data_IF_545496516421
#
_entry.id   IF_545496516421
#
_cell.length_a   1.000
_cell.length_b   1.000
_cell.length_c   1.000
_cell.angle_alpha   90.00
_cell.angle_beta   90.00
_cell.angle_gamma   90.00
#
_symmetry.space_group_name_H-M   'P 1'
#
loop_
_entity.id
_entity.type
_entity.pdbx_description
1 polymer ?
#
# COMPACT_ATOMS: atom_id res chain seq x y z
N UNK A 1 6.06 12.80 -4.00
CA UNK A 1 5.88 11.94 -3.28
C UNK A 1 7.38 11.39 -3.53
N UNK A 2 7.42 10.55 -4.10
CA UNK A 2 8.39 9.13 -4.63
C UNK A 2 9.68 10.01 -4.31
N UNK A 3 10.30 10.99 -4.49
CA UNK A 3 11.49 11.31 -4.21
C UNK A 3 11.16 11.75 -2.53
N UNK A 4 10.49 11.67 -2.26
CA UNK A 4 10.63 12.03 -0.39
C UNK A 4 10.96 10.57 0.46
N UNK A 5 10.48 9.73 -0.28
CA UNK A 5 10.33 8.34 0.17
C UNK A 5 12.03 8.09 -0.29
N UNK A 6 12.48 8.26 -1.20
CA UNK A 6 13.98 7.67 -1.51
C UNK A 6 14.95 9.05 -0.48
N UNK A 7 14.23 9.59 -0.40
CA UNK A 7 14.73 10.55 1.28
C UNK A 7 14.85 10.03 2.32
N UNK A 8 14.11 9.03 2.39
CA UNK A 8 14.21 8.63 3.72
C UNK A 8 12.83 9.33 4.85
N UNK A 9 11.91 10.37 3.91
CA UNK A 9 11.24 10.74 4.56
C UNK A 9 10.02 10.01 4.69
N UNK A 10 9.23 9.54 5.91
CA UNK A 10 7.95 8.77 6.06
C UNK A 10 7.11 9.91 5.87
N UNK A 11 6.83 10.08 4.96
CA UNK A 11 5.31 10.53 4.36
C UNK A 11 4.62 9.83 3.42
N UNK A 12 2.93 10.09 3.96
CA UNK A 12 2.14 9.07 3.25
C UNK A 12 1.12 10.01 2.05
N UNK A 13 0.94 8.73 1.04
CA UNK A 13 -0.30 9.85 0.04
C UNK A 13 -1.87 9.26 0.71
N UNK A 14 -2.16 10.46 0.27
CA UNK A 14 -3.75 10.58 0.00
C UNK A 14 -4.51 11.15 -0.92
N UNK A 15 -5.45 10.41 -1.39
CA UNK A 15 -6.34 11.16 -2.27
C UNK A 15 -7.36 11.52 -2.74
N UNK A 16 -8.04 12.53 -3.51
CA UNK A 16 -9.39 13.19 -3.83
C UNK A 16 -9.72 13.55 -5.02
N UNK A 17 -11.02 13.20 -5.40
CA UNK A 17 -11.28 13.72 -7.01
C UNK A 17 -11.17 15.38 -7.27
N UNK A 18 -11.33 15.86 -6.39
CA UNK A 18 -11.51 17.50 -6.64
C UNK A 18 -13.12 17.25 -7.46
N UNK A 19 -13.64 17.09 -7.66
CA UNK A 19 -15.17 16.86 -8.60
C UNK A 19 -15.96 17.94 -8.74
N UNK A 20 -16.31 18.88 -9.43
CA UNK A 20 -17.03 19.49 -9.23
C UNK A 20 -18.48 19.23 -10.27
N UNK A 21 -18.37 17.89 -10.17
CA UNK A 21 -19.84 17.54 -11.39
C UNK A 21 -19.93 15.81 -10.99
N UNK A 22 -20.12 15.61 -11.89
CA UNK A 22 -20.09 13.53 -11.68
C UNK A 22 -18.87 12.61 -10.79
N UNK A 23 -18.95 11.98 -9.79
CA UNK A 23 -17.75 11.44 -9.25
C UNK A 23 -16.92 10.76 -10.02
N UNK A 24 -15.80 10.79 -10.58
CA UNK A 24 -14.72 10.16 -10.66
C UNK A 24 -14.15 9.31 -9.78
N UNK A 25 -14.17 8.16 -10.16
CA UNK A 25 -13.04 7.68 -9.19
C UNK A 25 -11.47 6.94 -9.50
N UNK A 26 -11.18 7.98 -9.62
CA UNK A 26 -9.46 7.58 -10.68
C UNK A 26 -8.56 8.18 -9.17
N UNK A 27 -9.05 9.26 -8.45
CA UNK A 27 -8.17 9.43 -7.33
C UNK A 27 -8.72 9.31 -5.67
N UNK A 28 -9.40 8.24 -6.41
CA UNK A 28 -10.32 8.33 -4.48
C UNK A 28 -9.06 7.11 -3.36
N UNK A 29 -8.89 7.86 -2.06
CA UNK A 29 -8.54 6.70 -1.14
C UNK A 29 -9.29 5.64 -0.72
N UNK A 30 -9.27 4.56 -0.76
CA UNK A 30 -9.84 3.18 -0.76
C UNK A 30 -9.43 2.53 0.36
N UNK A 31 -10.45 2.34 1.01
CA UNK A 31 -10.14 2.05 2.86
C UNK A 31 -10.94 0.76 3.10
N UNK A 32 -10.43 0.08 3.92
CA UNK A 32 -10.81 -1.91 3.87
C UNK A 32 -10.79 -1.67 5.58
N UNK A 33 -12.01 -1.44 5.89
CA UNK A 33 -12.47 -1.37 7.54
C UNK A 33 -13.65 -2.95 7.79
N UNK A 34 -13.54 -2.95 8.70
CA UNK A 34 -14.35 -4.50 9.33
C UNK A 34 -15.85 -3.61 9.68
N UNK A 35 -15.92 -2.30 9.65
CA UNK A 35 -17.25 -1.35 10.07
C UNK A 35 -16.96 -0.48 9.81
N UNK A 36 -18.24 -0.06 8.90
CA UNK A 36 -18.39 1.45 8.34
C UNK A 36 -18.71 3.15 9.35
N UNK A 37 -18.04 2.90 10.19
CA UNK A 37 -18.07 4.36 10.85
C UNK A 37 -17.12 5.42 10.85
N UNK A 38 -17.35 6.74 10.82
CA UNK A 38 -15.98 7.50 10.78
C UNK A 38 -15.50 7.39 11.51
N UNK A 39 -14.99 6.84 12.77
CA UNK A 39 -14.37 6.48 13.73
C UNK A 39 -12.94 5.10 12.92
N UNK A 40 -13.45 4.35 12.20
CA UNK A 40 -12.96 3.31 11.77
C UNK A 40 -12.29 4.01 10.50
N UNK A 41 -12.74 4.62 9.71
CA UNK A 41 -12.58 5.65 8.57
C UNK A 41 -10.60 6.85 9.51
N UNK A 42 -11.15 7.28 10.04
CA UNK A 42 -10.21 7.99 10.82
C UNK A 42 -9.11 7.35 11.55
N UNK A 43 -9.41 5.81 11.81
CA UNK A 43 -8.29 5.24 12.71
C UNK A 43 -7.29 4.88 11.30
N UNK A 44 -7.79 4.47 10.38
CA UNK A 44 -7.02 3.93 9.07
C UNK A 44 -6.43 5.17 8.54
N UNK A 45 -6.93 5.96 8.00
CA UNK A 45 -6.11 7.44 8.03
C UNK A 45 -5.01 7.71 8.39
N UNK A 46 -4.98 7.45 10.20
CA UNK A 46 -4.11 7.96 11.27
C UNK A 46 -3.16 6.94 10.53
N UNK A 47 -3.27 5.18 10.67
CA UNK A 47 -2.32 4.58 10.23
C UNK A 47 -1.81 4.61 8.98
N UNK A 48 -2.50 5.47 7.69
CA UNK A 48 -1.93 5.14 6.43
C UNK A 48 -2.16 3.49 5.88
N UNK A 49 -3.24 2.80 6.42
CA UNK A 49 -3.35 1.91 5.70
C UNK A 49 -4.87 1.80 5.08
N UNK A 50 -4.12 2.35 3.63
CA UNK A 50 -5.41 2.82 2.28
C UNK A 50 -4.48 2.92 1.32
N UNK A 51 -5.33 2.83 0.33
CA UNK A 51 -5.25 2.69 -0.83
C UNK A 51 -5.37 4.04 -1.64
N UNK A 52 -4.47 4.88 -2.70
CA UNK A 52 -5.43 5.89 -3.64
C UNK A 52 -5.30 5.35 -5.03
N UNK A 53 -6.57 5.22 -5.73
CA UNK A 53 -6.56 5.58 -7.53
C UNK A 53 -7.94 4.27 -7.48
N UNK A 54 -8.00 3.35 -8.79
CA UNK A 54 -8.79 2.79 -9.06
C UNK A 54 -8.60 0.96 -8.85
N UNK A 55 -8.06 1.07 -8.00
CA UNK A 55 -8.66 -0.61 -6.99
C UNK A 55 -7.73 -0.74 -5.67
N UNK A 56 -8.21 -0.94 -5.15
CA UNK A 56 -8.09 -1.45 -3.85
C UNK A 56 -6.91 -2.14 -3.60
N UNK A 57 -5.69 -2.21 -2.99
CA UNK A 57 -4.62 -2.92 -2.45
C UNK A 57 -4.65 -2.69 -1.01
N UNK A 58 -4.00 -4.52 -1.10
CA UNK A 58 -3.95 -4.25 0.53
C UNK A 58 -2.34 -5.20 0.49
N UNK A 59 -1.32 -4.38 0.94
CA UNK A 59 -0.08 -5.03 1.44
C UNK A 59 0.27 -5.29 2.64
N UNK A 60 0.87 -6.53 3.34
CA UNK A 60 1.32 -6.45 4.76
C UNK A 60 2.65 -7.20 4.65
N UNK A 61 3.26 -6.82 5.95
CA UNK A 61 4.74 -7.58 6.28
C UNK A 61 4.39 -8.21 7.74
N UNK A 62 4.35 -9.79 7.22
CA UNK A 62 4.21 -10.17 8.53
C UNK A 62 3.23 -10.36 9.77
N UNK A 63 1.42 -9.82 8.57
CA UNK A 63 1.03 -9.16 9.61
C UNK A 63 0.39 -7.96 9.65
N UNK A 64 1.99 -6.79 9.63
CA UNK A 64 2.01 -5.33 9.75
C UNK A 64 1.40 -4.89 8.63
N UNK A 65 0.40 -3.99 8.10
CA UNK A 65 -0.36 -3.28 7.35
C UNK A 65 0.19 -1.95 6.59
N UNK A 66 -0.01 -1.75 5.60
CA UNK A 66 0.32 -0.44 5.18
C UNK A 66 0.39 0.52 6.32
N UNK A 67 1.57 1.92 6.13
CA UNK A 67 2.09 2.69 6.91
C UNK A 67 2.52 1.80 8.11
N UNK A 68 3.05 1.05 8.40
CA UNK A 68 3.69 0.71 9.21
C UNK A 68 4.75 0.86 9.44
N UNK A 69 6.04 0.87 10.32
CA UNK A 69 7.13 1.13 10.43
C UNK A 69 7.80 -0.27 11.51
N UNK A 70 8.49 -1.12 10.88
CA UNK A 70 9.44 -2.46 11.55
C UNK A 70 10.80 -2.31 11.22
N UNK A 71 11.85 -3.04 12.00
CA UNK A 71 12.87 -3.57 11.72
C UNK A 71 13.39 -4.52 10.40
N UNK A 72 13.93 -4.78 10.14
CA UNK A 72 13.70 -5.82 9.12
C UNK A 72 14.50 -6.82 9.99
N UNK A 73 13.42 -7.95 9.26
CA UNK A 73 14.40 -8.89 10.42
C UNK A 73 14.13 -10.48 8.69
N UNK A 74 15.34 -11.01 8.84
CA UNK A 74 15.73 -12.24 8.02
C UNK A 74 14.74 -13.02 8.12
N UNK A 75 13.97 -13.88 6.86
CA UNK A 75 12.72 -14.16 7.39
C UNK A 75 11.16 -13.92 6.86
N UNK A 76 11.42 -12.52 7.04
CA UNK A 76 10.27 -11.42 6.96
C UNK A 76 9.42 -11.80 5.26
N UNK A 77 7.88 -12.10 5.13
CA UNK A 77 7.01 -12.13 3.99
C UNK A 77 6.34 -11.35 3.85
N UNK A 78 6.59 -10.77 2.91
CA UNK A 78 5.72 -9.37 1.84
C UNK A 78 4.03 -10.39 1.02
N UNK A 79 2.93 -9.78 1.69
CA UNK A 79 2.25 -10.09 1.02
C UNK A 79 1.57 -9.14 0.41
N UNK A 80 0.68 -9.19 -1.03
CA UNK A 80 -0.06 -8.10 -1.42
C UNK A 80 -1.24 -8.98 -2.01
N UNK A 81 -2.26 -8.60 -1.93
CA UNK A 81 -3.58 -8.38 -2.81
C UNK A 81 -4.25 -7.61 -2.99
N UNK A 82 -4.27 -7.69 -4.43
CA UNK A 82 -4.92 -6.35 -5.27
C UNK A 82 -6.58 -6.82 -5.57
N UNK A 83 -7.35 -6.10 -5.25
CA UNK A 83 -9.09 -6.46 -5.89
C UNK A 83 -9.31 -5.83 -6.80
N UNK A 84 -10.15 -6.40 -7.74
CA UNK A 84 -10.43 -5.86 -8.89
C UNK A 84 -11.02 -4.56 -8.94
N UNK A 85 -10.65 -3.74 -9.99
CA UNK A 85 -10.87 -2.23 -10.10
C UNK A 85 -12.27 -1.97 -10.20
N UNK A 86 -12.71 -0.55 -9.83
CA UNK A 86 -13.94 0.02 -9.82
C UNK A 86 -14.45 -0.38 -11.46
N UNK A 87 -15.89 -0.58 -11.38
CA UNK A 87 -16.06 -0.65 -12.76
C UNK A 87 -15.39 0.77 -13.52
N UNK A 88 -16.23 1.66 -13.00
CA UNK A 88 -15.77 2.77 -14.08
C UNK A 88 -14.27 3.22 -14.07
N UNK A 89 -13.38 2.38 -13.42
CA UNK A 89 -11.96 3.03 -13.75
C UNK A 89 -11.50 1.89 -14.91
N UNK A 90 -11.84 0.95 -14.75
CA UNK A 90 -11.21 -0.49 -15.62
C UNK A 90 -11.62 -0.08 -17.25
N UNK A 91 -10.53 -0.12 -18.03
CA UNK A 91 -10.55 0.29 -19.21
C UNK A 91 -10.56 -1.45 -19.89
N UNK A 92 -11.34 -1.93 -20.91
CA UNK A 92 -11.11 -3.22 -21.49
C UNK A 92 -9.91 -2.73 -22.18
N UNK A 93 -9.21 -3.74 -23.10
CA UNK A 93 -7.68 -3.83 -23.65
C UNK A 93 -6.97 -2.33 -22.85
N UNK A 94 -6.76 -2.57 -22.03
CA UNK A 94 -5.29 -1.67 -21.27
C UNK A 94 -4.65 -2.96 -20.80
N UNK A 95 -3.20 -2.55 -21.33
CA UNK A 95 -2.04 -3.75 -20.45
C UNK A 95 -1.74 -3.23 -18.88
N UNK A 96 -2.16 -3.93 -18.01
CA UNK A 96 -1.81 -3.43 -16.17
C UNK A 96 -0.73 -4.15 -15.80
N UNK A 97 0.11 -3.93 -14.88
CA UNK A 97 1.27 -4.41 -14.01
C UNK A 97 0.89 -4.02 -12.75
N UNK A 98 0.76 -5.59 -11.59
CA UNK A 98 0.53 -4.85 -10.35
C UNK A 98 2.18 -5.04 -10.28
N UNK A 99 2.81 -3.69 -8.95
CA UNK A 99 4.27 -3.84 -8.87
C UNK A 99 4.45 -4.03 -7.22
N UNK A 100 5.79 -4.07 -6.72
CA UNK A 100 5.87 -3.91 -5.59
C UNK A 100 6.90 -3.29 -5.54
N UNK A 101 7.34 -1.65 -5.08
CA UNK A 101 8.32 -1.17 -5.12
C UNK A 101 9.45 -1.07 -3.85
N UNK A 102 10.12 -0.72 -3.72
CA UNK A 102 11.33 -0.75 -2.86
C UNK A 102 12.17 0.80 -3.06
N UNK A 103 13.40 1.35 -2.62
CA UNK A 103 14.16 2.03 -2.22
C UNK A 103 15.25 1.61 -3.29
N UNK A 104 15.20 0.72 -3.48
CA UNK A 104 16.23 0.14 -5.14
C UNK A 104 15.50 -0.14 -6.07
N UNK A 105 14.12 0.30 -6.41
CA UNK A 105 13.43 0.21 -7.62
C UNK A 105 12.17 -0.80 -7.28
N UNK A 106 11.99 -1.54 -8.53
CA UNK A 106 10.93 -2.63 -8.43
C UNK A 106 11.55 -3.78 -8.16
N UNK A 107 10.87 -4.56 -6.93
CA UNK A 107 11.26 -6.09 -6.47
C UNK A 107 10.22 -7.08 -7.07
N UNK A 108 9.55 -6.72 -7.47
CA UNK A 108 8.28 -7.61 -8.25
C UNK A 108 7.07 -6.73 -9.31
N UNK A 109 6.70 -7.62 -10.00
CA UNK A 109 6.27 -6.76 -11.40
C UNK A 109 5.73 -8.16 -11.89
N UNK A 110 4.13 -7.87 -12.21
CA UNK A 110 3.05 -9.27 -12.64
C UNK A 110 2.18 -8.65 -13.36
N UNK A 111 2.05 -8.94 -14.76
CA UNK A 111 0.78 -8.49 -15.83
C UNK A 111 -0.76 -9.06 -14.84
N UNK A 112 -1.57 -7.65 -14.25
CA UNK A 112 -2.55 -7.88 -13.89
C UNK A 112 -3.68 -7.80 -14.78
N UNK A 113 -5.19 -8.26 -14.83
CA UNK A 113 -6.46 -8.29 -14.80
C UNK A 113 -7.26 -7.12 -14.05
N UNK A 114 -7.67 -6.00 -14.60
CA UNK A 114 -8.83 -5.18 -13.88
C UNK A 114 -10.00 -5.79 -13.44
N UNK A 115 -10.30 -7.14 -14.23
CA UNK A 115 -11.79 -7.70 -13.43
C UNK A 115 -11.77 -8.82 -12.82
N UNK A 116 -10.17 -9.32 -12.44
CA UNK A 116 -10.05 -10.17 -11.39
C UNK A 116 -8.71 -9.82 -10.29
N UNK A 117 -9.11 -10.50 -9.16
CA UNK A 117 -7.86 -10.32 -7.63
C UNK A 117 -7.03 -10.73 -7.98
N UNK A 118 -5.99 -10.28 -7.75
CA UNK A 118 -4.81 -10.93 -7.39
C UNK A 118 -4.00 -11.31 -6.46
N UNK A 119 -3.07 -12.06 -5.84
CA UNK A 119 -2.50 -12.15 -4.87
C UNK A 119 -0.76 -13.27 -5.02
N UNK A 120 0.04 -12.11 -4.27
CA UNK A 120 1.47 -11.76 -4.27
C UNK A 120 2.02 -11.84 -3.26
N UNK A 121 2.60 -12.75 -3.16
CA UNK A 121 3.73 -13.33 -1.87
C UNK A 121 5.65 -13.34 -2.09
N UNK A 122 6.17 -12.10 -1.60
CA UNK A 122 7.26 -12.37 -1.98
C UNK A 122 7.97 -12.36 -0.90
N UNK A 123 9.33 -13.25 -0.69
CA UNK A 123 10.53 -13.22 0.93
C UNK A 123 10.68 -11.29 0.60
N UNK A 124 11.07 -11.03 1.75
CA UNK A 124 11.78 -9.36 2.47
C UNK A 124 12.81 -9.63 2.00
N UNK A 125 13.56 -8.90 1.51
CA UNK A 125 15.09 -8.58 1.35
C UNK A 125 14.78 -7.32 2.56
N UNK A 126 16.69 -6.56 2.58
CA UNK A 126 17.06 -5.38 3.73
C UNK A 126 16.81 -4.14 2.54
N UNK A 127 15.54 -3.25 2.63
CA UNK A 127 15.16 -2.53 2.17
C UNK A 127 15.06 -1.37 3.30
N UNK A 128 14.67 -0.30 2.71
CA UNK A 128 14.26 0.93 4.02
C UNK A 128 13.00 0.61 3.83
N UNK A 129 12.15 0.61 2.65
CA UNK A 129 10.71 0.90 2.75
C UNK A 129 10.31 -0.05 1.07
N UNK A 130 9.06 -0.58 1.32
CA UNK A 130 7.84 -1.74 0.51
C UNK A 130 6.31 -1.11 0.28
N UNK A 131 6.48 -0.83 -1.33
CA UNK A 131 4.91 -0.08 -1.27
C UNK A 131 4.79 -0.84 -2.73
N UNK A 132 3.30 -0.92 -2.79
CA UNK A 132 2.51 -1.21 -4.21
C UNK A 132 2.07 0.02 -4.92
N UNK A 133 2.06 -0.84 -6.64
CA UNK A 133 1.36 0.12 -7.21
C UNK A 133 0.68 -0.74 -8.68
N UNK A 134 -0.56 -0.47 -8.69
CA UNK A 134 -0.63 -0.70 -10.33
C UNK A 134 -0.31 0.53 -11.36
N UNK A 135 -0.17 0.25 -12.50
CA UNK A 135 0.42 0.53 -13.38
C UNK A 135 0.03 0.51 -14.70
N UNK A 136 -0.79 1.08 -15.37
CA UNK A 136 -0.70 1.26 -16.72
C UNK A 136 0.21 1.35 -17.80
N UNK A 137 0.29 0.26 -18.63
CA UNK A 137 1.68 -0.10 -19.72
C UNK A 137 1.14 0.64 -20.48
N UNK A 138 -0.20 0.40 -20.67
CA UNK A 138 -0.82 1.13 -22.28
C UNK A 138 -0.83 2.67 -22.41
N UNK A 139 -0.97 3.68 -21.36
CA UNK A 139 -0.82 4.78 -21.12
C UNK A 139 0.08 5.54 -20.09
N UNK A 140 0.91 4.59 -19.74
CA UNK A 140 2.45 4.80 -19.16
C UNK A 140 2.14 5.65 -18.05
N UNK A 141 0.85 5.12 -17.02
CA UNK A 141 0.85 5.91 -15.59
C UNK A 141 0.44 4.61 -14.47
N UNK A 142 0.47 5.66 -13.56
CA UNK A 142 0.04 4.74 -12.47
C UNK A 142 -1.13 5.12 -12.30
N UNK A 143 -2.42 3.84 -11.88
CA UNK A 143 -3.43 3.93 -11.53
C UNK A 143 -4.02 4.07 -10.16
N UNK A 144 -3.18 3.16 -9.20
CA UNK A 144 -3.38 2.82 -7.86
C UNK A 144 -1.97 2.72 -7.31
N UNK A 145 -1.74 3.44 -5.95
CA UNK A 145 -0.70 3.62 -5.17
C UNK A 145 -1.05 2.98 -3.63
N UNK A 146 -0.53 2.14 -3.10
CA UNK A 146 -0.36 2.06 -1.76
C UNK A 146 0.73 2.27 -1.05
N UNK A 147 0.07 2.83 0.52
CA UNK A 147 1.13 3.58 0.98
C UNK A 147 2.36 2.71 1.78
N UNK A 148 3.72 3.07 1.53
CA UNK A 148 5.02 2.43 2.13
C UNK A 148 4.17 1.63 3.69
N UNK A 149 5.34 0.55 3.74
CA UNK A 149 5.69 0.13 5.06
C UNK A 149 7.23 -0.25 4.73
N UNK A 150 8.03 0.77 6.45
CA UNK A 150 8.91 1.08 6.35
C UNK A 150 10.09 0.13 6.71
N UNK A 151 11.37 -0.42 7.17
CA UNK A 151 11.57 -1.42 7.20
C UNK A 151 13.00 -0.67 7.83
N UNK A 152 13.03 0.64 8.19
CA UNK A 152 14.42 1.26 8.99
C UNK A 152 13.76 1.82 10.08
N UNK A 153 12.68 1.13 10.48
CA UNK A 153 12.30 1.46 12.12
C UNK A 153 13.75 1.58 13.19
N UNK A 154 13.83 2.17 14.11
CA UNK A 154 15.09 1.60 15.08
C UNK A 154 14.02 0.10 16.38
N UNK A 155 15.35 -0.88 16.28
CA UNK A 155 14.53 -1.60 17.61
C UNK A 155 14.52 -0.75 18.49
N UNK A 156 12.67 -0.22 18.77
CA UNK A 156 11.80 0.30 19.87
C UNK A 156 12.12 -0.39 20.83
N UNK A 157 12.55 -0.36 21.83
CA UNK A 157 12.78 -1.05 23.01
C UNK A 157 11.74 -1.60 23.77
N UNK A 158 11.51 -3.05 23.41
CA UNK A 158 10.59 -3.62 24.01
C UNK A 158 9.94 -3.45 25.24
N UNK A 159 9.35 -3.33 25.99
CA UNK A 159 8.86 -2.15 27.05
C UNK A 159 9.27 -3.56 28.31
N UNK A 160 10.25 -3.78 28.88
CA UNK A 160 11.12 -4.80 29.45
C UNK A 160 10.11 -4.59 30.47
N UNK A 161 9.29 -5.72 30.55
CA UNK A 161 7.94 -6.44 31.56
C UNK A 161 8.83 -6.24 32.82
N UNK A 162 9.10 -5.38 33.87
CA UNK A 162 9.37 -5.40 34.87
C UNK A 162 7.80 -5.83 35.78
N UNK A 163 7.82 -7.16 35.47
CA UNK A 163 7.26 -7.56 36.60
C UNK A 163 7.48 -7.36 38.21
N UNK A 164 6.52 -6.28 38.50
CA UNK A 164 6.16 -5.91 39.94
C UNK A 164 5.29 -6.57 39.86
N UNK A 165 5.42 -7.87 41.05
CA UNK A 165 4.67 -8.67 42.00
C UNK A 165 5.12 -7.93 43.38
N UNK A 166 3.99 -7.75 43.81
CA UNK A 166 4.46 -7.31 45.36
C UNK A 166 4.99 -8.07 46.63
#
# INVERSE_FOLDING_TARGET
WVKLLEMGKHVYTSGGSDTHGDISNEALSTFYTYERSGKAFFDQMHTADFTVGAVGLQMCIDGHPMGSELTFREGMHLTLRMNHFFPAAWRANTAYEVRVLSDQGVAYASACRGDLPQEVELAVQKRRFYRAEVYDLTHDCVVAIGNPIWLDGSEADEPTGQSMLP
#
